data_IF_451252135740
#
_entry.id   IF_451252135740
#
_cell.length_a   1.000
_cell.length_b   1.000
_cell.length_c   1.000
_cell.angle_alpha   90.00
_cell.angle_beta   90.00
_cell.angle_gamma   90.00
#
_symmetry.space_group_name_H-M   'P 1'
#
loop_
_entity.id
_entity.type
_entity.pdbx_description
1 polymer ?
#
# COMPACT_ATOMS: atom_id res chain seq x y z
N UNK A 1 -21.18 -16.81 -0.08
CA UNK A 1 -21.58 -16.14 0.87
C UNK A 1 -22.87 -16.28 1.83
N UNK A 2 -23.44 -17.37 1.88
CA UNK A 2 -24.82 -17.83 2.48
C UNK A 2 -24.76 -18.81 3.02
N UNK A 3 -23.47 -19.78 2.63
CA UNK A 3 -23.29 -21.03 3.60
C UNK A 3 -22.56 -20.57 4.89
N UNK A 4 -23.00 -20.89 6.10
CA UNK A 4 -22.43 -20.81 7.64
C UNK A 4 -20.93 -21.31 7.37
N UNK A 5 -21.11 -22.35 7.11
CA UNK A 5 -19.30 -23.06 6.97
C UNK A 5 -18.15 -21.94 5.99
N UNK A 6 -18.84 -20.94 5.31
CA UNK A 6 -17.67 -20.04 4.67
C UNK A 6 -17.28 -19.22 5.96
N UNK A 7 -15.95 -18.99 6.29
CA UNK A 7 -15.67 -18.16 7.33
C UNK A 7 -14.24 -16.82 6.49
N UNK A 8 -14.13 -17.34 5.49
CA UNK A 8 -13.01 -16.33 4.66
C UNK A 8 -13.52 -16.91 3.05
N UNK A 9 -12.98 -15.85 2.01
CA UNK A 9 -12.78 -16.43 0.76
C UNK A 9 -11.69 -16.09 0.37
N UNK A 10 -11.03 -16.83 -0.76
CA UNK A 10 -9.73 -16.21 -1.61
C UNK A 10 -10.08 -16.59 -2.84
N UNK A 11 -9.39 -15.40 -3.24
CA UNK A 11 -9.48 -14.75 -4.98
C UNK A 11 -8.90 -15.35 -5.97
N UNK A 12 -8.80 -15.86 -6.71
CA UNK A 12 -7.83 -15.43 -8.06
C UNK A 12 -8.44 -14.83 -9.34
N UNK A 13 -7.97 -14.09 -9.28
CA UNK A 13 -8.25 -12.73 -10.21
C UNK A 13 -7.32 -12.58 -11.09
N UNK A 14 -8.07 -12.72 -12.78
CA UNK A 14 -7.46 -12.36 -13.89
C UNK A 14 -8.09 -10.92 -14.68
N UNK A 15 -9.12 -10.78 -14.49
CA UNK A 15 -9.82 -9.43 -14.72
C UNK A 15 -10.94 -9.23 -14.10
N UNK A 16 -12.01 -8.18 -13.63
CA UNK A 16 -13.02 -7.87 -13.10
C UNK A 16 -14.51 -7.77 -13.84
N UNK A 17 -14.04 -7.67 -14.80
CA UNK A 17 -15.06 -7.37 -15.67
C UNK A 17 -16.69 -6.33 -15.37
N UNK A 18 -17.83 -6.90 -14.17
CA UNK A 18 -18.76 -6.21 -13.80
C UNK A 18 -18.38 -5.49 -13.01
N UNK A 19 -17.69 -4.24 -12.90
CA UNK A 19 -17.57 -3.73 -11.43
C UNK A 19 -18.64 -3.56 -10.38
N UNK A 20 -19.54 -3.22 -10.84
CA UNK A 20 -20.86 -2.90 -9.93
C UNK A 20 -21.45 -4.49 -9.25
N UNK A 21 -20.80 -5.44 -9.95
CA UNK A 21 -21.27 -6.77 -9.07
C UNK A 21 -19.82 -7.09 -8.10
N UNK A 22 -18.29 -6.83 -8.43
CA UNK A 22 -17.73 -6.62 -7.16
C UNK A 22 -17.87 -5.88 -6.49
N UNK A 23 -18.93 -4.64 -6.20
CA UNK A 23 -18.67 -3.83 -5.20
C UNK A 23 -19.85 -4.06 -4.37
N UNK A 24 -20.91 -4.72 -5.63
CA UNK A 24 -22.27 -5.73 -4.59
C UNK A 24 -22.03 -7.00 -3.55
N UNK A 25 -21.03 -7.74 -4.41
CA UNK A 25 -20.51 -8.31 -3.57
C UNK A 25 -19.31 -8.09 -2.23
N UNK A 26 -18.72 -7.00 -2.76
CA UNK A 26 -17.70 -6.48 -1.05
C UNK A 26 -18.74 -5.80 -0.05
N UNK A 27 -19.84 -5.15 -0.40
CA UNK A 27 -20.40 -4.56 0.47
C UNK A 27 -21.31 -5.96 1.28
N UNK A 28 -21.67 -6.83 0.70
CA UNK A 28 -22.55 -8.08 1.16
C UNK A 28 -21.44 -9.15 1.73
N UNK A 29 -20.33 -9.45 1.38
CA UNK A 29 -19.18 -9.83 2.08
C UNK A 29 -18.93 -8.93 3.37
N UNK A 30 -18.44 -7.86 3.45
CA UNK A 30 -18.52 -6.84 4.51
C UNK A 30 -19.90 -7.16 5.55
N UNK A 31 -21.02 -6.70 4.87
CA UNK A 31 -22.20 -6.90 6.39
C UNK A 31 -22.32 -8.42 6.70
N UNK A 32 -21.35 -9.44 6.25
CA UNK A 32 -21.77 -10.88 6.59
C UNK A 32 -20.93 -11.13 7.26
N UNK A 33 -19.51 -10.02 7.57
CA UNK A 33 -18.24 -10.07 8.09
C UNK A 33 -17.07 -11.07 8.01
N UNK A 34 -17.45 -11.50 6.62
CA UNK A 34 -16.85 -12.82 5.42
C UNK A 34 -15.44 -11.89 4.99
N UNK A 35 -14.31 -12.25 5.76
CA UNK A 35 -13.34 -11.30 4.78
C UNK A 35 -12.98 -11.66 3.70
N UNK A 36 -12.49 -10.92 2.37
CA UNK A 36 -12.29 -11.20 0.73
C UNK A 36 -10.50 -10.86 0.78
N UNK A 37 -9.78 -11.81 0.18
CA UNK A 37 -8.46 -11.81 -0.10
C UNK A 37 -8.07 -12.37 -1.39
N UNK A 38 -7.51 -11.61 -1.88
CA UNK A 38 -7.49 -11.79 -3.90
C UNK A 38 -5.77 -11.72 -4.04
N UNK A 39 -5.45 -13.07 -4.69
CA UNK A 39 -4.32 -13.03 -5.81
C UNK A 39 -4.33 -12.42 -7.00
N UNK A 40 -4.18 -10.82 -7.40
CA UNK A 40 -4.34 -10.64 -8.57
C UNK A 40 -3.04 -10.90 -9.63
N UNK A 41 -3.27 -11.65 -11.07
CA UNK A 41 -2.38 -11.82 -11.52
C UNK A 41 -2.32 -10.74 -13.06
N UNK A 42 -1.36 -10.25 -13.65
CA UNK A 42 -1.71 -9.28 -14.76
C UNK A 42 -0.71 -7.69 -14.55
N UNK A 43 0.12 -8.56 -13.68
CA UNK A 43 1.40 -7.13 -13.02
C UNK A 43 2.06 -6.84 -14.21
N UNK A 44 2.87 -8.11 -14.78
CA UNK A 44 3.67 -7.81 -16.40
C UNK A 44 3.43 -7.39 -17.06
N UNK A 45 3.62 -7.06 -18.44
CA UNK A 45 3.24 -7.21 -19.53
C UNK A 45 2.85 -8.21 -20.45
N UNK A 46 3.49 -9.15 -20.20
CA UNK A 46 3.49 -10.65 -20.80
C UNK A 46 2.34 -11.31 -19.60
N UNK A 47 2.26 -10.95 -18.63
CA UNK A 47 0.54 -11.38 -18.13
C UNK A 47 -0.42 -11.16 -18.10
N UNK A 48 -0.35 -9.49 -18.76
CA UNK A 48 -1.14 -8.90 -19.06
C UNK A 48 -2.05 -9.37 -20.31
N UNK A 49 -0.69 -9.39 -21.72
CA UNK A 49 -1.37 -10.53 -22.88
C UNK A 49 -1.89 -11.66 -22.68
N UNK A 50 -1.13 -12.51 -21.51
CA UNK A 50 -1.69 -13.45 -21.70
C UNK A 50 -3.20 -13.87 -20.45
N UNK A 51 -3.46 -12.59 -20.09
CA UNK A 51 -4.87 -12.60 -19.30
C UNK A 51 -5.69 -12.36 -20.49
N UNK A 52 -5.48 -11.36 -21.45
CA UNK A 52 -6.34 -10.82 -22.58
C UNK A 52 -6.70 -11.68 -23.30
N UNK A 53 -5.65 -12.78 -23.98
CA UNK A 53 -5.80 -13.59 -24.53
C UNK A 53 -6.83 -14.65 -24.13
N UNK A 54 -6.56 -15.09 -22.81
CA UNK A 54 -7.27 -16.46 -22.17
C UNK A 54 -9.04 -16.03 -21.78
N UNK A 55 -9.09 -14.77 -21.33
CA UNK A 55 -10.46 -14.26 -20.67
C UNK A 55 -11.09 -13.61 -21.49
N UNK A 56 -10.61 -12.51 -22.87
CA UNK A 56 -11.13 -11.69 -23.07
C UNK A 56 -11.18 -10.73 -22.32
N UNK A 57 -11.27 -10.64 -21.01
CA UNK A 57 -11.19 -9.25 -20.00
C UNK A 57 -10.15 -8.58 -20.14
N UNK A 58 -10.64 -7.15 -20.12
CA UNK A 58 -9.58 -6.08 -19.98
C UNK A 58 -8.46 -6.48 -18.52
N UNK A 59 -6.91 -6.56 -18.99
CA UNK A 59 -6.50 -6.33 -17.58
C UNK A 59 -6.83 -5.24 -17.06
N UNK A 60 -6.56 -3.91 -17.76
CA UNK A 60 -6.33 -2.83 -17.12
C UNK A 60 -4.32 -2.93 -16.23
N UNK A 61 -4.18 -1.52 -15.60
CA UNK A 61 -3.34 -0.98 -14.75
C UNK A 61 -3.21 -2.01 -13.51
N UNK A 62 -1.74 -2.43 -13.48
CA UNK A 62 -1.63 -3.03 -12.16
C UNK A 62 -2.10 -1.98 -10.70
N UNK A 63 -1.74 -0.79 -10.68
CA UNK A 63 -2.04 0.10 -10.35
C UNK A 63 -3.59 0.77 -9.88
N UNK A 64 -4.42 0.71 -11.34
CA UNK A 64 -5.75 0.44 -10.77
C UNK A 64 -6.23 -0.73 -10.39
N UNK A 65 -6.05 -2.34 -10.41
CA UNK A 65 -6.30 -2.82 -9.66
C UNK A 65 -6.01 -3.05 -8.41
N UNK A 66 -4.99 -2.78 -8.21
CA UNK A 66 -4.54 -2.13 -6.18
C UNK A 66 -5.68 -1.20 -5.88
N UNK A 67 -5.98 -0.23 -6.94
CA UNK A 67 -6.96 0.79 -6.05
C UNK A 67 -7.90 0.20 -5.94
N UNK A 68 -8.33 -0.67 -7.06
CA UNK A 68 -9.85 -1.61 -7.10
C UNK A 68 -10.08 -2.19 -6.08
N UNK A 69 -9.06 -3.09 -5.33
CA UNK A 69 -9.25 -4.16 -4.30
C UNK A 69 -9.24 -2.98 -3.05
N UNK A 70 -8.26 -2.22 -3.02
CA UNK A 70 -8.55 -1.21 -1.69
C UNK A 70 -9.38 -0.74 -1.47
N UNK A 71 -10.00 0.17 -2.64
CA UNK A 71 -11.43 0.40 -2.42
C UNK A 71 -13.04 -0.56 -2.38
N UNK A 72 -12.77 -1.91 -2.66
CA UNK A 72 -13.66 -2.74 -2.41
C UNK A 72 -13.31 -3.68 -0.90
N UNK A 73 -12.11 -2.96 -0.19
CA UNK A 73 -11.82 -3.36 0.92
C UNK A 73 -11.56 -5.09 0.90
N UNK A 74 -10.77 -5.18 -0.06
CA UNK A 74 -10.30 -6.90 -0.52
C UNK A 74 -8.61 -6.83 -0.10
N UNK A 75 -8.49 -7.35 0.72
CA UNK A 75 -6.82 -7.53 0.48
C UNK A 75 -6.37 -8.47 -0.76
N UNK A 76 -5.32 -7.83 -0.91
CA UNK A 76 -4.24 -8.36 -2.19
C UNK A 76 -3.16 -9.01 -1.86
N UNK A 77 -2.58 -9.93 -2.74
CA UNK A 77 -1.26 -11.13 -1.85
C UNK A 77 -0.89 -10.99 -3.72
N UNK A 78 0.23 -11.42 -3.76
CA UNK A 78 1.28 -11.48 -4.60
C UNK A 78 1.81 -12.84 -4.64
N UNK A 79 1.44 -14.10 -4.35
CA UNK A 79 1.77 -15.66 -4.09
C UNK A 79 0.72 -16.41 -3.58
N UNK A 80 0.81 -17.63 -3.79
CA UNK A 80 -0.13 -18.72 -3.44
C UNK A 80 0.42 -18.88 -2.25
N UNK A 81 1.78 -18.99 -1.33
CA UNK A 81 1.46 -19.39 -0.73
C UNK A 81 1.11 -18.32 0.83
N UNK A 82 1.68 -17.25 0.17
CA UNK A 82 0.94 -15.79 1.11
C UNK A 82 -1.01 -15.79 1.31
N UNK A 83 -1.65 -16.29 -0.46
CA UNK A 83 -3.12 -16.52 -0.11
C UNK A 83 -3.57 -17.44 0.63
N UNK A 84 -2.62 -18.65 1.02
CA UNK A 84 -3.15 -19.90 1.47
C UNK A 84 -2.81 -19.70 3.13
N UNK A 85 -1.69 -18.95 3.57
CA UNK A 85 -1.64 -18.10 5.28
C UNK A 85 -2.35 -17.26 5.36
N UNK A 86 -2.89 -16.10 4.79
CA UNK A 86 -3.66 -15.36 4.85
C UNK A 86 -5.32 -16.18 5.27
N UNK A 87 -5.59 -17.17 4.36
CA UNK A 87 -6.61 -17.76 4.98
C UNK A 87 -7.24 -18.52 5.76
N UNK A 88 -5.80 -19.10 6.86
CA UNK A 88 -5.56 -19.56 7.57
C UNK A 88 -5.53 -19.03 8.84
N UNK A 89 -5.49 -17.64 8.72
CA UNK A 89 -5.56 -16.35 9.81
C UNK A 89 -6.85 -16.02 9.90
N UNK A 90 -7.49 -15.97 9.05
CA UNK A 90 -8.59 -15.06 8.51
C UNK A 90 -9.93 -16.34 8.95
N UNK A 91 -9.73 -17.73 8.75
CA UNK A 91 -10.05 -18.73 9.47
C UNK A 91 -10.33 -18.40 11.02
N UNK A 92 -9.28 -18.63 11.15
CA UNK A 92 -8.86 -19.37 12.62
C UNK A 92 -9.56 -18.03 13.88
N UNK A 93 -8.64 -16.82 13.65
CA UNK A 93 -8.81 -15.83 14.21
C UNK A 93 -9.67 -14.81 13.61
N UNK A 94 -9.70 -14.51 12.48
CA UNK A 94 -10.69 -13.35 11.40
C UNK A 94 -9.63 -12.55 11.29
N UNK A 95 -10.05 -10.97 10.43
CA UNK A 95 -9.40 -9.60 10.38
C UNK A 95 -8.88 -9.75 11.59
N UNK A 96 -7.28 -9.43 11.54
CA UNK A 96 -6.50 -8.64 12.66
C UNK A 96 -6.44 -7.26 12.86
N UNK A 97 -6.81 -6.93 14.33
CA UNK A 97 -7.03 -5.47 14.59
C UNK A 97 -6.00 -4.30 14.49
N UNK A 98 -4.36 -4.65 14.22
CA UNK A 98 -3.56 -4.11 14.52
C UNK A 98 -2.41 -5.06 13.89
N UNK A 99 -1.25 -4.00 13.21
CA UNK A 99 0.13 -5.00 13.33
C UNK A 99 1.02 -5.03 14.11
N UNK A 100 0.80 -5.42 15.07
CA UNK A 100 1.51 -5.29 16.26
C UNK A 100 1.53 -7.07 16.66
N UNK A 101 2.70 -6.89 16.43
CA UNK A 101 2.88 -8.75 16.93
C UNK A 101 4.45 -9.17 17.92
N UNK A 102 3.63 -10.32 18.50
CA UNK A 102 5.18 -10.72 18.70
C UNK A 102 5.59 -11.97 18.56
N UNK A 103 7.35 -12.23 18.77
CA UNK A 103 7.29 -13.51 17.80
C UNK A 103 8.96 -14.26 19.39
N UNK A 104 8.86 -15.41 18.95
CA UNK A 104 8.92 -16.27 20.34
C UNK A 104 9.36 -17.43 19.63
N UNK A 105 10.65 -17.72 19.60
CA UNK A 105 11.82 -18.55 19.77
C UNK A 105 12.83 -19.15 20.39
N UNK A 106 13.14 -20.82 20.07
CA UNK A 106 14.10 -21.22 21.33
C UNK A 106 16.12 -20.68 20.83
N UNK A 107 15.78 -19.97 19.45
CA UNK A 107 17.20 -19.76 18.73
C UNK A 107 16.98 -18.37 18.89
N UNK A 108 18.26 -17.70 18.88
CA UNK A 108 18.56 -16.23 18.79
C UNK A 108 18.77 -16.17 17.37
N UNK A 109 19.04 -16.61 16.03
CA UNK A 109 18.81 -17.02 14.95
C UNK A 109 17.96 -16.64 14.27
N UNK A 110 16.65 -17.13 15.09
CA UNK A 110 15.24 -17.28 14.36
C UNK A 110 14.73 -15.98 15.05
N UNK A 111 14.82 -15.30 16.10
CA UNK A 111 14.56 -14.02 16.93
C UNK A 111 14.71 -12.77 16.10
N UNK A 112 16.14 -13.03 15.47
CA UNK A 112 17.01 -12.04 14.72
C UNK A 112 16.03 -12.27 13.35
N UNK A 113 16.14 -12.97 12.45
CA UNK A 113 15.36 -13.47 11.14
C UNK A 113 14.34 -12.92 10.78
N UNK A 114 13.44 -13.21 12.00
CA UNK A 114 11.83 -12.38 11.97
C UNK A 114 11.43 -10.54 11.84
N UNK A 115 13.00 -10.46 12.99
CA UNK A 115 12.93 -8.69 12.68
C UNK A 115 13.73 -8.49 11.53
N UNK A 116 14.96 -9.46 10.88
CA UNK A 116 15.39 -8.61 9.75
C UNK A 116 13.73 -8.72 8.84
N UNK A 117 13.09 -10.00 8.46
CA UNK A 117 12.31 -10.28 7.35
C UNK A 117 10.91 -9.12 7.36
N UNK A 118 10.96 -8.61 9.04
CA UNK A 118 9.53 -7.94 9.08
C UNK A 118 10.00 -6.19 9.46
N UNK A 119 11.26 -5.99 8.30
CA UNK A 119 11.85 -4.64 8.80
C UNK A 119 11.15 -3.59 7.70
N UNK A 120 10.89 -4.19 5.98
CA UNK A 120 10.72 -3.39 5.24
C UNK A 120 8.90 -3.79 4.77
N UNK A 121 8.30 -4.45 6.20
CA UNK A 121 6.83 -4.30 6.27
C UNK A 121 6.35 -3.05 7.52
N UNK A 122 4.56 -3.60 7.46
CA UNK A 122 4.15 -2.67 8.02
C UNK A 122 4.11 -2.90 9.59
N UNK A 123 4.11 -4.17 10.17
CA UNK A 123 4.08 -4.68 10.94
C UNK A 123 5.47 -4.45 12.33
N UNK A 124 4.70 -4.81 13.26
CA UNK A 124 5.77 -4.03 14.60
C UNK A 124 5.98 -4.85 15.66
N UNK A 125 7.25 -5.08 16.04
CA UNK A 125 7.55 -5.19 17.23
C UNK A 125 7.21 -4.47 18.86
N UNK A 126 6.53 -4.46 19.32
CA UNK A 126 6.47 -3.38 20.53
C UNK A 126 7.00 -3.65 21.34
N UNK A 127 7.99 -3.05 21.95
CA UNK A 127 8.99 -3.39 23.17
C UNK A 127 7.74 -3.84 24.45
N UNK A 128 8.41 -4.65 25.54
CA UNK A 128 8.03 -5.79 26.22
C UNK A 128 7.51 -4.71 27.17
N UNK A 129 6.12 -4.82 28.16
CA UNK A 129 5.83 -3.71 29.38
C UNK A 129 6.46 -4.73 30.44
N UNK A 130 6.38 -3.56 31.66
CA UNK A 130 6.92 -3.89 33.32
C UNK A 130 6.21 -5.52 33.25
N UNK A 131 4.69 -5.41 32.76
CA UNK A 131 3.87 -6.92 33.48
C UNK A 131 4.56 -7.95 32.57
N UNK A 132 5.00 -7.92 31.63
CA UNK A 132 5.48 -8.85 30.39
C UNK A 132 7.06 -9.76 30.74
N UNK A 133 7.75 -8.16 31.20
CA UNK A 133 9.07 -8.92 31.87
C UNK A 133 8.78 -8.74 33.37
N UNK A 134 7.90 -8.72 34.44
CA UNK A 134 8.42 -9.71 35.33
C UNK A 134 7.49 -10.52 34.99
N UNK A 135 6.59 -11.13 34.35
CA UNK A 135 6.83 -12.68 34.39
C UNK A 135 7.18 -13.74 33.69
N UNK A 136 7.97 -12.79 32.27
CA UNK A 136 8.68 -13.62 31.97
C UNK A 136 9.64 -13.93 32.44
N UNK A 137 10.64 -13.03 33.40
CA UNK A 137 11.70 -12.95 34.37
C UNK A 137 11.32 -14.36 35.63
N UNK A 138 10.26 -14.27 36.24
CA UNK A 138 9.63 -14.99 36.79
C UNK A 138 9.29 -16.79 35.96
N UNK A 139 9.73 -16.92 34.82
CA UNK A 139 9.15 -18.56 34.35
C UNK A 139 10.93 -18.35 33.38
N UNK A 140 11.25 -17.65 32.46
CA UNK A 140 13.12 -18.03 32.27
C UNK A 140 13.98 -17.98 33.18
N UNK A 141 13.75 -17.06 34.59
CA UNK A 141 15.02 -16.51 35.39
C UNK A 141 16.13 -15.46 34.63
N UNK A 142 16.86 -15.16 35.33
CA UNK A 142 17.85 -14.03 35.06
C UNK A 142 18.90 -13.90 34.02
N UNK A 143 18.72 -15.23 33.42
CA UNK A 143 20.09 -15.69 32.19
C UNK A 143 19.32 -15.23 30.86
N UNK A 144 18.00 -15.00 30.70
CA UNK A 144 17.42 -14.57 28.91
C UNK A 144 17.82 -13.35 29.44
N UNK A 145 18.01 -12.58 28.09
CA UNK A 145 17.22 -11.30 27.55
C UNK A 145 16.27 -11.45 27.23
N UNK A 146 15.10 -10.18 28.03
CA UNK A 146 13.64 -10.22 27.91
C UNK A 146 13.85 -8.93 26.77
N UNK A 147 13.06 -9.29 25.37
CA UNK A 147 12.49 -8.21 24.08
C UNK A 147 11.35 -9.50 23.47
N UNK A 148 11.14 -8.19 22.70
CA UNK A 148 10.17 -8.72 21.41
C UNK A 148 11.06 -8.38 19.77
N UNK A 149 11.12 -9.52 19.19
CA UNK A 149 11.50 -11.23 19.34
C UNK A 149 11.79 -11.61 20.54
N UNK A 150 11.14 -12.50 21.06
CA UNK A 150 11.84 -12.95 22.43
C UNK A 150 12.61 -14.82 21.92
N UNK A 151 14.10 -14.58 22.27
CA UNK A 151 14.50 -15.40 22.49
C UNK A 151 14.81 -16.44 23.93
N UNK A 152 13.90 -17.59 24.06
CA UNK A 152 13.77 -18.11 25.14
C UNK A 152 14.71 -19.14 25.64
N UNK A 153 16.11 -19.20 24.61
CA UNK A 153 16.70 -20.28 24.77
C UNK A 153 16.00 -21.75 25.31
N UNK A 154 16.99 -23.12 25.09
CA UNK A 154 16.36 -24.42 25.32
C UNK A 154 16.45 -24.90 26.92
N UNK A 155 16.52 -23.45 27.59
CA UNK A 155 16.78 -23.55 29.12
C UNK A 155 15.01 -24.61 29.78
N UNK A 156 14.16 -24.10 28.93
CA UNK A 156 12.79 -24.21 29.58
C UNK A 156 12.36 -25.56 28.88
N UNK A 157 13.40 -25.90 27.83
CA UNK A 157 12.50 -26.93 26.80
C UNK A 157 11.98 -28.45 27.51
N UNK A 158 11.15 -29.49 27.16
CA UNK A 158 10.53 -30.28 27.87
C UNK A 158 9.72 -29.68 29.21
N UNK A 159 10.08 -28.62 29.78
CA UNK A 159 9.03 -28.14 31.16
C UNK A 159 7.96 -27.48 30.58
N UNK A 160 6.52 -28.60 29.99
CA UNK A 160 5.82 -27.54 29.59
C UNK A 160 4.83 -26.21 30.47
N UNK A 161 5.07 -26.51 31.63
CA UNK A 161 4.23 -25.68 32.46
C UNK A 161 5.40 -24.21 32.32
N UNK A 162 6.79 -24.35 32.31
CA UNK A 162 7.80 -23.14 32.19
C UNK A 162 7.19 -22.37 31.19
N UNK A 163 7.49 -23.24 29.81
CA UNK A 163 7.24 -23.03 28.13
C UNK A 163 5.54 -22.14 28.24
N UNK A 164 4.65 -22.80 28.84
CA UNK A 164 3.59 -22.53 28.80
C UNK A 164 3.29 -20.92 29.53
N UNK A 165 4.04 -20.23 30.55
CA UNK A 165 3.95 -19.43 31.95
C UNK A 165 4.78 -18.34 30.68
N UNK A 166 5.79 -19.35 30.09
CA UNK A 166 6.56 -17.66 29.57
C UNK A 166 5.61 -17.40 28.10
N UNK A 167 5.34 -18.18 27.57
CA UNK A 167 4.38 -17.98 26.08
C UNK A 167 3.56 -16.76 26.51
N UNK A 168 2.71 -17.41 27.39
CA UNK A 168 1.15 -16.40 27.87
C UNK A 168 2.13 -15.09 28.65
N UNK A 169 3.17 -15.07 28.83
CA UNK A 169 3.39 -13.82 29.06
C UNK A 169 3.82 -12.65 27.97
N UNK A 170 4.16 -13.39 26.94
CA UNK A 170 3.95 -12.71 25.83
C UNK A 170 2.76 -12.03 25.11
N UNK A 171 1.62 -13.01 25.02
CA UNK A 171 0.36 -12.18 24.86
C UNK A 171 -0.60 -11.18 25.78
N UNK A 172 -0.54 -10.37 24.89
CA UNK A 172 -1.28 -8.81 25.92
C UNK A 172 -2.70 -8.88 24.70
N UNK A 173 -2.78 -7.62 24.93
CA UNK A 173 -4.38 -7.68 24.12
C UNK A 173 -4.01 -6.13 23.08
N UNK A 174 -2.84 -5.47 23.07
CA UNK A 174 -2.47 -4.60 22.03
C UNK A 174 -1.15 -5.60 20.79
N UNK A 175 -1.21 -7.32 20.66
CA UNK A 175 -0.56 -7.79 20.38
C UNK A 175 -1.37 -8.80 19.50
N UNK A 176 -1.69 -8.38 18.31
CA UNK A 176 -2.84 -8.88 17.31
C UNK A 176 -2.43 -10.32 17.05
N UNK A 177 -1.13 -10.74 16.71
CA UNK A 177 -0.71 -11.78 16.99
C UNK A 177 0.65 -12.65 17.36
N UNK A 178 0.81 -13.34 17.81
CA UNK A 178 1.84 -14.37 18.41
C UNK A 178 2.55 -15.38 17.51
N UNK A 179 3.46 -14.98 16.94
CA UNK A 179 4.29 -16.16 16.56
C UNK A 179 5.21 -16.71 17.67
N UNK A 180 5.00 -18.27 17.65
CA UNK A 180 6.03 -19.18 17.98
C UNK A 180 6.54 -20.10 17.28
N UNK A 181 8.43 -19.71 16.58
CA UNK A 181 8.79 -20.68 15.49
C UNK A 181 9.35 -21.40 15.70
N UNK A 182 8.89 -22.55 15.27
CA UNK A 182 9.44 -23.88 15.01
C UNK A 182 9.30 -24.84 14.30
N UNK A 183 10.47 -25.59 14.11
CA UNK A 183 11.23 -26.54 13.36
C UNK A 183 10.84 -27.67 13.56
N UNK A 184 9.64 -28.52 12.97
CA UNK A 184 9.51 -29.81 13.28
C UNK A 184 10.56 -30.86 12.45
N UNK A 185 11.10 -32.12 13.23
CA UNK A 185 12.14 -33.02 12.43
C UNK A 185 11.03 -33.92 11.73
N UNK A 186 11.82 -34.26 10.50
CA UNK A 186 11.11 -35.33 9.63
C UNK A 186 11.07 -36.92 10.56
N UNK A 187 10.01 -37.23 10.55
CA UNK A 187 9.70 -38.29 11.40
C UNK A 187 9.86 -39.63 10.98
N UNK A 188 10.19 -39.71 9.28
CA UNK A 188 11.40 -40.44 8.30
C UNK A 188 12.13 -40.94 8.91
N UNK A 189 12.90 -39.69 9.49
CA UNK A 189 14.38 -39.50 9.65
C UNK A 189 14.96 -39.77 11.34
N UNK A 190 13.98 -38.91 12.38
CA UNK A 190 14.39 -38.29 13.50
C UNK A 190 13.12 -39.07 14.33
N UNK A 191 13.02 -38.99 15.71
CA UNK A 191 12.34 -39.51 16.62
C UNK A 191 11.69 -37.70 17.12
N UNK A 192 10.11 -37.17 16.61
CA UNK A 192 9.72 -35.95 16.59
C UNK A 192 9.38 -35.77 18.02
N UNK A 193 9.60 -37.06 19.19
CA UNK A 193 8.52 -37.01 20.81
C UNK A 193 9.07 -35.69 21.17
N UNK A 194 9.91 -35.53 21.17
CA UNK A 194 10.55 -34.32 21.70
C UNK A 194 10.05 -32.80 21.79
N UNK A 195 9.69 -32.72 20.28
CA UNK A 195 8.66 -31.72 19.95
C UNK A 195 7.46 -31.72 20.13
N UNK A 196 6.96 -32.63 21.19
CA UNK A 196 4.93 -32.38 21.66
C UNK A 196 5.42 -31.46 22.94
N UNK A 197 5.99 -31.37 23.40
CA UNK A 197 6.19 -30.13 24.50
C UNK A 197 5.80 -29.02 24.49
N UNK A 198 6.28 -28.47 23.16
CA UNK A 198 5.92 -27.40 22.37
C UNK A 198 4.65 -27.16 21.71
N UNK A 199 4.29 -28.05 21.12
CA UNK A 199 2.76 -28.15 20.83
C UNK A 199 1.93 -28.36 22.07
N UNK A 200 2.09 -29.18 23.03
CA UNK A 200 1.27 -29.02 24.74
C UNK A 200 1.26 -27.41 24.78
N UNK A 201 2.57 -27.35 24.99
CA UNK A 201 2.49 -25.61 25.88
C UNK A 201 1.65 -24.46 24.97
N UNK A 202 1.95 -24.59 23.83
CA UNK A 202 0.77 -23.60 22.41
C UNK A 202 -0.38 -23.73 22.69
N UNK A 203 -0.75 -24.95 23.57
CA UNK A 203 -2.12 -25.63 23.36
C UNK A 203 -2.81 -25.03 24.63
N UNK A 204 -1.96 -25.28 25.72
CA UNK A 204 -2.34 -24.86 27.09
C UNK A 204 -2.42 -23.20 27.14
N UNK A 205 -1.34 -22.76 26.29
CA UNK A 205 -1.74 -21.08 26.39
C UNK A 205 -2.34 -20.49 25.54
N UNK A 206 -2.94 -21.25 24.30
CA UNK A 206 -3.79 -20.51 23.89
C UNK A 206 -5.01 -20.67 24.51
N UNK A 207 -5.58 -22.16 25.38
CA UNK A 207 -6.38 -22.15 26.62
C UNK A 207 -6.34 -21.00 27.26
N UNK A 208 -5.60 -21.18 28.01
CA UNK A 208 -4.68 -19.86 29.63
C UNK A 208 -5.64 -18.44 28.45
N UNK A 209 -5.28 -17.86 27.75
CA UNK A 209 -5.61 -16.63 27.38
C UNK A 209 -6.22 -16.16 26.43
N UNK A 210 -6.39 -17.36 25.44
CA UNK A 210 -7.73 -16.84 24.56
C UNK A 210 -6.83 -15.94 23.33
N UNK A 211 -5.39 -15.57 23.76
CA UNK A 211 -5.07 -14.94 22.44
C UNK A 211 -4.91 -15.95 21.10
N UNK A 212 -4.68 -14.59 19.74
CA UNK A 212 -4.35 -15.21 18.45
C UNK A 212 -2.79 -15.54 18.58
N UNK A 213 -2.38 -16.99 18.25
CA UNK A 213 -1.24 -17.52 18.06
C UNK A 213 -1.34 -18.06 16.96
N UNK A 214 0.00 -18.24 16.27
CA UNK A 214 0.30 -18.84 15.19
C UNK A 214 1.55 -19.67 15.63
N UNK A 215 1.79 -20.88 15.35
CA UNK A 215 3.15 -22.20 15.07
C UNK A 215 3.44 -21.19 13.53
N UNK A 216 4.88 -21.08 13.23
CA UNK A 216 5.18 -21.09 12.10
C UNK A 216 6.24 -21.77 12.18
N UNK A 217 6.65 -22.56 11.06
CA UNK A 217 7.88 -23.08 10.96
C UNK A 217 8.87 -22.35 9.84
N UNK A 218 9.98 -22.01 9.88
CA UNK A 218 10.77 -21.31 9.37
C UNK A 218 10.63 -21.84 7.24
N UNK A 219 10.93 -22.91 7.23
CA UNK A 219 10.22 -23.54 5.47
C UNK A 219 8.99 -24.61 5.67
N UNK A 220 8.23 -24.50 4.83
CA UNK A 220 6.67 -24.76 4.36
C UNK A 220 6.62 -26.39 5.34
N UNK A 221 7.93 -27.22 4.33
CA UNK A 221 8.08 -29.00 4.44
C UNK A 221 8.76 -28.88 6.48
N UNK A 222 8.72 -27.91 6.97
CA UNK A 222 8.82 -28.63 8.72
C UNK A 222 7.90 -28.12 9.43
N UNK A 223 6.28 -28.09 8.87
CA UNK A 223 5.58 -28.05 9.72
C UNK A 223 4.98 -29.69 8.89
N UNK A 224 4.73 -30.70 9.87
CA UNK A 224 3.98 -32.09 9.59
C UNK A 224 2.49 -31.47 9.54
N UNK A 225 2.25 -32.37 8.34
CA UNK A 225 0.49 -32.31 8.36
C UNK A 225 -0.33 -32.79 9.38
N UNK A 226 -0.22 -33.93 10.28
CA UNK A 226 -0.69 -34.11 11.26
C UNK A 226 -0.56 -32.87 12.57
N UNK A 227 0.64 -32.00 12.55
CA UNK A 227 1.03 -31.48 13.88
C UNK A 227 0.00 -30.04 13.60
N UNK A 228 0.25 -29.49 12.01
CA UNK A 228 -1.03 -28.60 11.62
C UNK A 228 -2.26 -28.99 11.91
N UNK A 229 -2.61 -30.14 11.31
CA UNK A 229 -4.20 -30.37 12.13
C UNK A 229 -4.44 -30.47 13.40
N UNK A 230 -3.69 -30.89 14.09
CA UNK A 230 -3.55 -30.56 15.77
C UNK A 230 -3.85 -29.36 16.19
N UNK A 231 -2.58 -28.93 15.83
CA UNK A 231 -2.43 -27.03 16.16
C UNK A 231 -4.13 -26.13 15.40
N UNK A 232 -4.52 -26.62 14.84
CA UNK A 232 -5.60 -25.83 14.44
C UNK A 232 -7.26 -26.24 15.02
N UNK A 233 -7.25 -27.57 14.87
CA UNK A 233 -8.45 -27.57 15.89
C UNK A 233 -8.16 -27.37 17.46
N UNK A 234 -7.16 -27.33 18.21
CA UNK A 234 -7.04 -26.51 19.21
C UNK A 234 -6.89 -24.95 19.28
N UNK A 235 -7.23 -24.27 17.86
CA UNK A 235 -7.10 -22.61 17.54
C UNK A 235 -6.07 -21.83 17.45
N UNK A 236 -5.22 -23.08 17.16
CA UNK A 236 -3.98 -21.95 16.77
C UNK A 236 -3.45 -21.98 15.38
N UNK A 237 -2.92 -21.44 14.61
CA UNK A 237 -2.45 -21.39 12.90
C UNK A 237 -1.23 -21.53 12.95
N UNK A 238 -1.71 -22.48 11.96
CA UNK A 238 -0.32 -23.56 11.38
C UNK A 238 0.27 -22.95 10.09
N UNK A 239 1.61 -22.30 10.49
CA UNK A 239 2.18 -21.36 9.07
C UNK A 239 3.50 -21.99 8.64
N UNK A 240 3.67 -22.13 7.11
CA UNK A 240 5.11 -22.30 6.69
C UNK A 240 5.35 -21.61 6.08
N UNK A 241 6.64 -20.37 6.70
CA UNK A 241 7.68 -20.13 6.27
C UNK A 241 7.53 -18.80 6.69
N UNK A 242 8.16 -17.82 7.44
CA UNK A 242 8.43 -17.08 7.78
C UNK A 242 8.15 -15.66 7.12
N UNK A 243 8.36 -15.50 5.54
CA UNK A 243 8.44 -14.82 5.12
C UNK A 243 6.90 -14.84 4.29
N UNK A 244 5.92 -15.79 4.27
CA UNK A 244 4.29 -16.39 4.07
C UNK A 244 4.05 -15.42 5.38
N UNK A 245 4.23 -15.33 6.68
CA UNK A 245 3.41 -15.76 7.37
C UNK A 245 3.25 -14.17 7.90
N UNK A 246 4.44 -13.62 7.73
CA UNK A 246 4.37 -12.00 7.95
C UNK A 246 3.55 -11.45 6.95
N UNK A 247 3.99 -11.51 5.68
CA UNK A 247 2.83 -10.85 4.12
C UNK A 247 1.23 -11.68 4.21
N UNK A 248 1.21 -12.56 5.11
CA UNK A 248 -0.39 -12.85 5.18
C UNK A 248 -0.74 -11.83 6.43
N UNK A 249 -0.14 -12.04 7.77
CA UNK A 249 -0.27 -10.99 8.83
C UNK A 249 -0.69 -9.43 8.48
N UNK A 250 0.05 -8.88 7.68
CA UNK A 250 0.02 -7.63 6.91
C UNK A 250 -1.48 -7.87 6.06
N UNK A 251 -1.65 -8.84 5.26
CA UNK A 251 -2.72 -9.15 4.54
C UNK A 251 -4.33 -8.88 4.99
N UNK A 252 -3.98 -9.63 6.65
CA UNK A 252 -5.12 -10.58 7.21
C UNK A 252 -5.46 -9.11 8.19
N UNK A 253 -4.79 -7.41 7.85
CA UNK A 253 -5.47 -6.72 8.10
C UNK A 253 -6.18 -5.69 7.38
N UNK A 254 -7.43 -5.89 7.50
CA UNK A 254 -7.96 -5.69 6.32
C UNK A 254 -8.63 -3.80 6.70
N UNK A 255 -9.26 -3.18 5.71
CA UNK A 255 -9.97 -2.26 5.75
C UNK A 255 -11.72 -2.74 5.21
N UNK A 256 -12.25 -1.67 5.97
CA UNK A 256 -13.62 -1.73 5.35
C UNK A 256 -13.99 -0.99 4.12
N UNK A 257 -14.79 -1.95 2.95
CA UNK A 257 -15.42 -1.06 1.53
C UNK A 257 -15.33 0.48 1.93
N UNK A 258 -14.92 0.82 0.60
CA UNK A 258 -15.42 2.46 0.66
C UNK A 258 -16.90 3.00 0.55
N UNK A 259 -17.68 3.51 1.29
CA UNK A 259 -18.84 3.24 1.38
C UNK A 259 -19.08 4.41 -0.24
N UNK A 260 -18.22 4.87 -0.66
CA UNK A 260 -18.52 5.68 -2.08
C UNK A 260 -18.80 4.42 -3.43
N UNK A 261 -19.88 5.12 -4.00
CA UNK A 261 -20.27 4.10 -5.54
C UNK A 261 -18.70 3.94 -6.63
N UNK A 262 -18.23 3.12 -7.36
CA UNK A 262 -17.46 2.94 -8.03
C UNK A 262 -18.11 3.67 -9.25
N UNK A 263 -17.36 4.64 -9.93
CA UNK A 263 -17.81 4.93 -11.37
C UNK A 263 -17.63 4.09 -12.25
N UNK A 264 -18.19 3.95 -13.41
CA UNK A 264 -17.98 2.62 -14.25
C UNK A 264 -17.61 4.18 -15.30
N UNK A 265 -16.81 3.46 -15.96
CA UNK A 265 -16.39 4.82 -17.61
C UNK A 265 -17.52 4.30 -18.60
N UNK A 266 -18.35 5.39 -18.68
CA UNK A 266 -19.09 5.04 -20.08
C UNK A 266 -18.09 4.68 -21.04
N UNK A 267 -18.98 3.96 -22.30
CA UNK A 267 -18.30 3.67 -23.76
C UNK A 267 -17.31 4.77 -24.14
N UNK A 268 -16.15 4.36 -24.60
CA UNK A 268 -15.10 5.42 -24.94
C UNK A 268 -15.40 6.07 -26.04
N UNK A 269 -15.49 7.82 -25.65
CA UNK A 269 -15.59 8.83 -27.12
C UNK A 269 -14.20 9.01 -27.46
N UNK A 270 -13.99 9.47 -28.75
CA UNK A 270 -12.35 9.83 -28.69
C UNK A 270 -12.23 11.04 -28.20
N UNK A 271 -11.05 10.84 -27.51
CA UNK A 271 -10.75 12.09 -26.54
C UNK A 271 -10.16 12.87 -27.33
N UNK A 272 -10.06 14.51 -27.07
CA UNK A 272 -9.50 15.20 -27.32
C UNK A 272 -8.48 15.95 -26.70
N UNK A 273 -7.29 16.28 -27.33
CA UNK A 273 -6.82 16.46 -26.55
C UNK A 273 -6.38 18.52 -26.30
N UNK A 274 -6.57 18.98 -25.20
CA UNK A 274 -6.90 20.37 -24.99
C UNK A 274 -5.06 21.21 -24.87
N UNK A 275 -5.54 22.32 -25.06
CA UNK A 275 -4.17 22.92 -24.51
C UNK A 275 -3.66 23.36 -23.69
N UNK A 276 -2.37 23.67 -22.78
CA UNK A 276 -2.01 23.63 -21.53
C UNK A 276 -2.23 24.72 -21.04
N UNK A 277 -2.73 25.84 -22.00
CA UNK A 277 -3.56 26.88 -21.76
C UNK A 277 -4.81 26.79 -21.38
N UNK A 278 -5.69 25.88 -22.02
CA UNK A 278 -6.96 25.52 -21.79
C UNK A 278 -6.90 24.76 -20.65
N UNK A 279 -6.52 23.69 -20.63
CA UNK A 279 -6.61 23.23 -19.07
C UNK A 279 -6.28 23.33 -17.83
N UNK A 280 -5.21 24.58 -17.88
CA UNK A 280 -5.07 25.27 -16.93
C UNK A 280 -6.49 26.41 -16.27
N UNK A 281 -6.81 26.96 -17.91
CA UNK A 281 -7.96 27.95 -17.39
C UNK A 281 -9.06 26.77 -16.44
N UNK A 282 -9.55 25.67 -17.40
CA UNK A 282 -10.49 24.91 -16.28
C UNK A 282 -10.18 24.35 -15.24
N UNK A 283 -9.15 24.05 -15.32
CA UNK A 283 -8.55 23.72 -13.59
C UNK A 283 -8.70 24.88 -12.88
N UNK A 284 -8.52 25.89 -13.13
CA UNK A 284 -8.20 27.16 -12.32
C UNK A 284 -10.30 27.28 -12.10
N UNK A 285 -11.01 27.32 -12.83
CA UNK A 285 -12.62 27.43 -13.03
C UNK A 285 -12.83 26.72 -12.02
N UNK A 286 -12.21 25.04 -11.73
CA UNK A 286 -12.35 24.08 -10.80
C UNK A 286 -12.74 24.68 -9.22
N UNK A 287 -11.25 25.49 -9.40
CA UNK A 287 -10.46 26.41 -7.88
C UNK A 287 -9.15 25.93 -7.83
N UNK A 288 -8.26 25.03 -8.56
CA UNK A 288 -7.32 24.88 -8.56
C UNK A 288 -6.05 26.50 -9.16
N UNK A 289 -5.55 26.60 -8.04
CA UNK A 289 -4.66 27.74 -8.09
C UNK A 289 -3.72 27.08 -9.23
N UNK A 290 -3.50 28.27 -10.49
CA UNK A 290 -2.69 27.99 -11.39
C UNK A 290 -1.57 29.73 -11.47
N UNK A 291 -0.27 29.46 -11.98
CA UNK A 291 0.70 30.75 -12.13
C UNK A 291 -0.50 31.23 -13.19
N UNK A 292 -0.36 32.81 -13.20
CA UNK A 292 -0.70 33.94 -13.69
C UNK A 292 -0.21 33.48 -15.21
N UNK A 293 -0.51 33.07 -16.61
CA UNK A 293 -0.51 33.06 -17.64
C UNK A 293 -0.81 33.92 -19.03
N UNK A 294 -0.07 34.23 -19.87
CA UNK A 294 -0.46 34.94 -21.32
C UNK A 294 -0.19 33.99 -22.65
N UNK A 295 -1.07 33.82 -23.30
CA UNK A 295 -0.51 33.16 -24.50
C UNK A 295 -0.53 34.39 -25.79
N UNK A 296 0.13 34.18 -26.64
CA UNK A 296 0.10 34.93 -28.10
C UNK A 296 1.35 34.57 -28.86
N UNK A 297 1.90 35.77 -29.74
CA UNK A 297 3.22 35.56 -30.20
C UNK A 297 4.52 36.26 -29.63
N UNK A 298 5.05 35.41 -29.66
CA UNK A 298 6.66 36.14 -29.22
C UNK A 298 6.89 37.44 -28.56
N UNK A 299 6.30 38.76 -29.64
CA UNK A 299 6.30 40.09 -29.57
C UNK A 299 5.68 40.46 -28.58
N UNK A 300 4.58 40.21 -28.61
CA UNK A 300 3.60 40.33 -27.62
C UNK A 300 3.64 40.13 -25.99
N UNK A 301 3.89 38.92 -25.91
CA UNK A 301 4.41 38.26 -24.69
C UNK A 301 5.93 39.30 -24.29
N UNK A 302 7.15 39.01 -25.52
CA UNK A 302 7.88 40.49 -24.39
C UNK A 302 7.51 41.52 -24.14
N UNK A 303 6.69 42.22 -24.95
CA UNK A 303 5.59 43.60 -24.48
C UNK A 303 5.44 43.40 -22.65
N UNK A 304 4.99 42.25 -22.85
CA UNK A 304 4.10 42.06 -21.03
C UNK A 304 5.26 41.72 -20.59
N UNK A 305 6.65 41.03 -20.51
CA UNK A 305 7.33 40.80 -19.55
C UNK A 305 8.25 41.76 -19.31
N UNK A 306 8.16 43.41 -20.58
CA UNK A 306 8.68 44.70 -20.11
C UNK A 306 8.52 45.38 -18.83
N UNK A 307 6.79 45.09 -19.04
CA UNK A 307 5.43 45.60 -17.92
C UNK A 307 5.91 45.29 -16.55
N UNK A 308 5.96 43.56 -16.63
CA UNK A 308 5.52 43.20 -15.55
C UNK A 308 6.79 43.16 -14.37
N UNK A 309 7.46 42.72 -14.88
CA UNK A 309 8.80 42.56 -14.46
C UNK A 309 8.78 40.85 -13.37
N UNK A 310 9.36 40.15 -14.25
CA UNK A 310 9.55 38.39 -13.96
C UNK A 310 9.69 37.81 -12.89
N UNK A 311 10.48 37.22 -12.44
CA UNK A 311 11.00 36.10 -13.48
C UNK A 311 10.09 35.13 -13.93
N UNK A 312 9.54 34.57 -15.52
CA UNK A 312 8.87 34.26 -16.47
C UNK A 312 9.52 33.12 -16.76
N UNK A 313 8.62 32.21 -16.60
CA UNK A 313 8.75 30.80 -17.93
C UNK A 313 7.97 30.96 -19.48
N UNK A 314 8.63 30.82 -20.68
CA UNK A 314 8.42 31.15 -21.89
C UNK A 314 8.78 29.49 -22.13
N UNK A 315 7.57 28.84 -22.54
CA UNK A 315 7.28 27.44 -22.96
C UNK A 315 6.33 27.58 -24.53
N UNK A 316 6.97 26.88 -25.55
CA UNK A 316 6.06 26.46 -26.80
C UNK A 316 4.72 26.26 -26.89
N UNK A 317 3.86 26.08 -27.55
CA UNK A 317 3.24 25.88 -27.66
C UNK A 317 2.60 24.38 -29.12
N UNK A 318 1.99 23.37 -28.87
CA UNK A 318 1.82 22.56 -30.16
C UNK A 318 2.86 21.37 -29.94
N UNK A 319 3.64 21.52 -29.24
CA UNK A 319 4.42 20.28 -29.24
C UNK A 319 4.06 19.51 -27.61
N UNK A 320 4.59 17.72 -28.06
CA UNK A 320 4.69 17.12 -26.68
C UNK A 320 6.25 17.60 -26.35
N UNK A 321 6.52 16.53 -25.30
CA UNK A 321 7.26 16.59 -24.47
C UNK A 321 8.34 17.70 -24.67
N UNK A 322 7.68 19.08 -24.50
CA UNK A 322 8.39 20.06 -24.85
C UNK A 322 9.96 20.26 -24.09
N UNK A 323 10.24 19.63 -22.76
CA UNK A 323 11.70 20.30 -21.75
C UNK A 323 12.60 19.48 -22.93
N UNK A 324 12.26 18.06 -23.56
CA UNK A 324 13.06 17.20 -24.39
C UNK A 324 13.51 17.76 -25.55
N UNK A 325 12.87 18.79 -26.12
CA UNK A 325 12.94 19.33 -27.25
C UNK A 325 13.65 21.20 -27.38
N UNK A 326 13.69 21.29 -26.44
CA UNK A 326 13.88 23.21 -25.64
C UNK A 326 13.07 23.70 -25.97
N UNK A 327 12.04 23.43 -25.90
CA UNK A 327 10.48 24.37 -25.99
C UNK A 327 9.85 25.04 -24.52
N UNK A 328 10.90 24.87 -23.41
CA UNK A 328 11.27 25.89 -22.49
C UNK A 328 11.89 26.51 -21.97
N UNK A 329 11.60 27.62 -21.14
CA UNK A 329 12.83 28.72 -21.07
C UNK A 329 12.64 29.30 -19.60
N UNK A 330 13.03 29.33 -18.47
CA UNK A 330 13.05 29.48 -16.95
C UNK A 330 13.49 31.11 -16.83
N UNK A 331 13.50 31.59 -15.73
CA UNK A 331 14.27 32.65 -14.92
C UNK A 331 14.22 33.84 -15.61
N UNK A 332 13.34 33.90 -17.02
CA UNK A 332 12.94 34.98 -18.19
C UNK A 332 12.68 36.57 -17.13
N UNK A 333 13.80 37.83 -16.95
CA UNK A 333 13.16 38.48 -16.28
C UNK A 333 13.01 39.85 -16.87
N UNK A 334 13.45 40.07 -18.45
CA UNK A 334 12.78 41.28 -19.53
C UNK A 334 12.42 40.84 -20.95
N UNK A 335 11.53 41.18 -21.82
CA UNK A 335 11.25 41.04 -22.72
C UNK A 335 12.50 40.80 -23.97
N UNK A 336 13.62 41.24 -23.89
CA UNK A 336 14.35 40.77 -24.61
C UNK A 336 15.06 39.48 -24.43
N UNK A 337 14.99 38.64 -22.70
CA UNK A 337 15.00 37.78 -22.95
C UNK A 337 14.10 37.30 -23.29
N UNK A 338 12.97 37.11 -23.01
CA UNK A 338 11.62 36.05 -23.80
C UNK A 338 12.12 36.41 -25.20
N UNK A 339 12.22 37.38 -25.89
CA UNK A 339 12.96 37.57 -27.54
C UNK A 339 13.81 36.43 -27.98
N UNK A 340 14.73 36.46 -26.74
CA UNK A 340 16.45 35.81 -26.88
C UNK A 340 15.83 34.17 -27.03
N UNK A 341 15.20 33.77 -25.77
CA UNK A 341 15.01 32.43 -25.30
C UNK A 341 13.49 31.61 -26.54
N UNK A 342 12.66 32.60 -27.09
CA UNK A 342 11.73 31.89 -28.06
C UNK A 342 12.45 32.03 -29.41
N UNK A 343 13.53 32.60 -29.83
CA UNK A 343 14.04 32.80 -31.34
C UNK A 343 14.41 31.66 -31.15
N UNK A 344 14.96 30.76 -30.15
CA UNK A 344 15.71 29.25 -30.48
C UNK A 344 14.60 28.12 -30.20
N UNK A 345 13.22 28.63 -30.47
CA UNK A 345 12.33 27.60 -29.81
C UNK A 345 11.54 27.51 -31.41
N UNK A 346 10.97 26.47 -32.05
CA UNK A 346 10.57 26.26 -33.08
C UNK A 346 8.98 26.29 -33.23
N UNK A 347 8.58 27.46 -32.82
CA UNK A 347 6.84 27.76 -32.44
C UNK A 347 6.58 29.40 -33.38
N UNK A 348 5.14 29.20 -33.25
CA UNK A 348 4.33 30.54 -33.97
C UNK A 348 3.84 30.89 -32.63
N UNK A 349 3.34 30.46 -31.66
CA UNK A 349 2.35 30.42 -30.36
C UNK A 349 3.32 30.39 -29.01
N UNK A 350 3.35 31.37 -27.64
CA UNK A 350 3.74 31.13 -27.04
C UNK A 350 3.20 30.83 -25.45
N UNK A 351 3.40 30.29 -24.73
CA UNK A 351 2.71 30.70 -23.07
C UNK A 351 4.10 31.53 -22.39
N UNK A 352 3.86 32.33 -22.00
CA UNK A 352 4.20 33.16 -20.48
C UNK A 352 4.08 32.91 -19.53
N UNK A 353 4.58 32.35 -18.41
CA UNK A 353 3.97 32.23 -16.95
C UNK A 353 4.71 32.62 -15.93
N UNK A 354 4.15 32.76 -14.68
CA UNK A 354 4.61 33.70 -14.12
C UNK A 354 5.70 32.22 -13.08
N UNK A 355 7.09 32.39 -13.25
CA UNK A 355 7.34 31.63 -12.47
C UNK A 355 7.17 31.00 -11.07
N UNK A 356 7.59 30.18 -10.39
CA UNK A 356 6.90 29.81 -9.31
C UNK A 356 8.67 29.43 -8.49
N UNK A 357 8.76 30.34 -7.72
CA UNK A 357 10.58 30.38 -7.00
C UNK A 357 10.38 29.09 -5.73
N UNK A 358 11.49 28.65 -5.18
CA UNK A 358 11.72 28.01 -3.91
C UNK A 358 10.16 27.27 -4.01
N UNK A 359 10.13 25.80 -4.62
CA UNK A 359 9.00 24.30 -4.52
C UNK A 359 9.83 24.38 -3.25
N UNK A 360 9.03 23.91 -2.10
CA UNK A 360 9.22 22.71 -0.88
C UNK A 360 9.27 21.23 -1.92
N UNK A 361 8.46 21.22 -2.77
CA UNK A 361 8.22 20.08 -3.46
C UNK A 361 7.49 20.19 -4.77
N UNK A 362 7.82 19.34 -5.69
CA UNK A 362 6.77 18.67 -6.73
C UNK A 362 5.95 17.60 -7.10
N UNK A 363 5.37 17.76 -7.25
CA UNK A 363 3.88 16.93 -6.60
C UNK A 363 3.07 16.74 -8.33
N UNK A 364 2.86 15.42 -8.74
CA UNK A 364 2.30 14.77 -9.79
C UNK A 364 1.10 14.44 -9.47
N UNK A 365 -0.18 14.81 -10.01
CA UNK A 365 -1.39 14.82 -9.96
C UNK A 365 -2.26 13.85 -10.89
N UNK A 366 -2.30 12.87 -11.64
CA UNK A 366 -2.63 12.12 -12.77
C UNK A 366 -4.00 11.59 -12.61
N UNK A 367 -4.95 11.74 -13.26
CA UNK A 367 -5.89 10.89 -13.24
C UNK A 367 -6.43 9.97 -14.74
N UNK A 368 -6.55 8.79 -14.89
CA UNK A 368 -6.52 7.86 -15.57
C UNK A 368 -8.03 7.24 -15.96
N UNK A 369 -8.82 7.63 -16.85
CA UNK A 369 -9.42 6.58 -16.99
C UNK A 369 -9.28 4.94 -17.77
N UNK A 370 -9.22 4.17 -16.64
CA UNK A 370 -9.07 3.04 -16.72
C UNK A 370 -10.16 1.77 -16.96
N UNK A 371 -10.50 1.53 -18.30
CA UNK A 371 -11.34 0.79 -18.33
C UNK A 371 -11.95 -0.33 -17.73
N UNK A 372 -11.12 -0.90 -17.35
CA UNK A 372 -11.25 -1.86 -16.23
C UNK A 372 -11.04 -1.75 -14.78
N UNK A 373 -11.09 -0.80 -14.31
CA UNK A 373 -11.30 -0.57 -12.78
C UNK A 373 -11.66 0.79 -12.57
N UNK A 374 -11.69 1.92 -13.62
CA UNK A 374 -12.97 2.68 -13.59
C UNK A 374 -11.77 4.29 -13.42
N UNK A 375 -12.27 5.39 -12.82
CA UNK A 375 -11.11 6.70 -12.73
C UNK A 375 -10.01 6.46 -12.00
N UNK A 376 -8.80 6.56 -12.02
CA UNK A 376 -7.45 6.54 -10.96
C UNK A 376 -6.95 7.26 -10.90
N UNK A 377 -6.79 8.14 -9.97
CA UNK A 377 -5.97 9.10 -9.31
C UNK A 377 -4.69 8.94 -8.45
N UNK A 378 -3.49 8.81 -9.47
CA UNK A 378 -2.39 9.13 -9.19
C UNK A 378 -1.77 10.03 -8.71
N UNK A 379 -0.84 9.81 -7.55
CA UNK A 379 -0.53 11.45 -6.68
C UNK A 379 0.94 11.04 -6.68
N UNK A 380 1.63 11.46 -7.08
CA UNK A 380 3.51 11.20 -6.05
C UNK A 380 4.42 12.36 -6.53
N UNK A 381 6.08 12.02 -6.20
CA UNK A 381 7.10 12.82 -6.72
C UNK A 381 6.86 13.44 -7.97
N UNK A 382 6.87 14.90 -8.40
CA UNK A 382 7.10 15.23 -9.62
C UNK A 382 8.31 15.65 -10.02
N UNK A 383 8.41 16.54 -11.14
CA UNK A 383 10.08 16.93 -11.36
C UNK A 383 10.93 16.16 -12.23
N UNK A 384 11.96 16.02 -11.85
CA UNK A 384 13.22 15.19 -12.95
C UNK A 384 13.38 14.10 -12.14
N UNK A 385 12.96 13.85 -10.85
CA UNK A 385 13.15 12.48 -10.47
C UNK A 385 12.08 11.73 -10.24
N UNK A 386 10.58 12.02 -10.80
CA UNK A 386 9.65 11.44 -10.91
C UNK A 386 9.96 10.15 -11.14
N UNK A 387 10.02 9.68 -12.57
CA UNK A 387 10.41 8.56 -13.09
C UNK A 387 11.75 7.58 -12.00
N UNK A 388 12.53 8.33 -11.88
CA UNK A 388 13.46 7.38 -11.23
C UNK A 388 13.19 6.98 -9.48
N UNK A 389 12.72 7.79 -9.12
CA UNK A 389 11.77 7.89 -7.26
C UNK A 389 10.79 6.74 -7.44
N UNK A 390 10.20 6.62 -8.38
CA UNK A 390 8.51 5.92 -8.71
C UNK A 390 7.52 5.79 -7.28
N UNK A 391 7.96 6.82 -6.39
CA UNK A 391 7.28 7.50 -5.29
C UNK A 391 6.01 8.01 -5.83
N UNK A 392 4.60 7.26 -5.91
CA UNK A 392 3.66 7.45 -6.22
C UNK A 392 2.28 6.09 -5.95
N UNK A 393 1.41 7.43 -5.28
CA UNK A 393 -0.03 6.30 -4.91
C UNK A 393 -0.88 6.39 -5.92
N UNK A 394 -2.03 5.22 -5.94
CA UNK A 394 -2.98 5.19 -7.05
C UNK A 394 -4.10 5.45 -6.08
N UNK A 395 -5.30 5.69 -6.06
CA UNK A 395 -6.77 5.44 -5.60
C UNK A 395 -7.97 5.59 -6.76
N UNK A 396 -8.68 4.98 -6.56
CA UNK A 396 -9.98 5.29 -7.10
C UNK A 396 -10.84 6.15 -6.44
N UNK A 397 -11.70 7.39 -7.51
CA UNK A 397 -12.62 8.32 -8.01
C UNK A 397 -13.92 7.52 -7.04
N UNK A 398 -14.72 8.23 -6.48
CA UNK A 398 -14.48 9.49 -5.77
C UNK A 398 -13.72 8.97 -4.42
N UNK A 399 -12.38 9.81 -3.92
CA UNK A 399 -11.95 9.49 -2.75
C UNK A 399 -12.03 10.27 -1.69
N UNK A 400 -12.22 10.00 -0.45
CA UNK A 400 -12.56 11.35 0.21
C UNK A 400 -11.32 11.86 0.88
N UNK A 401 -11.34 13.07 1.79
CA UNK A 401 -9.96 13.80 2.16
C UNK A 401 -9.33 12.47 2.92
N UNK A 402 -9.84 11.95 3.80
CA UNK A 402 -9.11 11.18 5.02
C UNK A 402 -8.09 10.31 4.19
N UNK A 403 -9.10 9.54 2.86
CA UNK A 403 -8.14 8.34 2.42
C UNK A 403 -7.06 9.06 1.01
N UNK A 404 -7.26 10.15 0.73
CA UNK A 404 -6.41 11.03 0.09
C UNK A 404 -4.83 11.37 0.76
N UNK A 405 -5.16 12.35 1.95
CA UNK A 405 -4.61 12.24 3.42
C UNK A 405 -3.21 10.97 3.76
N UNK A 406 -4.33 9.58 3.71
CA UNK A 406 -3.79 8.30 4.15
C UNK A 406 -2.74 7.72 3.23
N UNK A 407 -3.08 8.59 1.82
CA UNK A 407 -2.24 8.17 0.72
C UNK A 407 -1.08 8.87 0.53
N UNK A 408 -0.80 9.96 0.57
CA UNK A 408 -0.37 10.83 0.39
C UNK A 408 0.87 10.69 1.84
N UNK A 409 0.41 9.92 2.96
CA UNK A 409 1.59 9.79 4.26
C UNK A 409 2.00 8.47 3.81
N UNK A 410 1.49 7.66 2.81
CA UNK A 410 2.43 6.42 2.59
C UNK A 410 3.59 6.66 1.47
N UNK A 411 3.83 7.89 0.71
CA UNK A 411 4.65 8.17 0.25
C UNK A 411 6.25 8.56 0.66
N UNK A 412 6.93 8.35 -0.41
CA UNK A 412 8.19 8.88 0.67
C UNK A 412 8.46 10.30 0.67
N UNK A 413 8.01 11.14 -0.50
CA UNK A 413 8.04 12.01 -0.14
C UNK A 413 7.19 13.21 0.99
N UNK A 414 6.17 12.04 1.73
CA UNK A 414 5.47 12.72 2.88
C UNK A 414 6.43 13.18 3.92
N UNK A 415 7.81 12.57 4.14
CA UNK A 415 8.85 13.29 5.47
C UNK A 415 9.37 14.79 4.68
N UNK A 416 9.16 14.99 3.49
CA UNK A 416 9.48 16.60 3.17
C UNK A 416 8.37 17.12 3.01
N UNK A 417 7.30 17.22 3.39
CA UNK A 417 5.43 17.67 3.81
C UNK A 417 5.48 18.18 5.08
N UNK A 418 6.11 17.29 5.89
CA UNK A 418 6.61 17.32 7.13
C UNK A 418 7.77 18.32 7.58
N UNK A 419 8.24 18.93 7.21
CA UNK A 419 9.57 19.67 7.25
C UNK A 419 11.39 18.87 7.17
N UNK A 420 11.56 18.58 6.38
CA UNK A 420 12.75 17.88 6.79
C UNK A 420 14.54 18.65 6.49
N UNK A 421 15.20 18.19 7.39
CA UNK A 421 16.36 18.82 7.89
C UNK A 421 16.28 20.63 7.52
N UNK A 422 15.68 21.82 8.32
CA UNK A 422 15.65 23.09 7.98
C UNK A 422 14.80 23.30 6.65
N UNK A 423 14.33 22.16 5.91
CA UNK A 423 13.23 22.66 5.25
C UNK A 423 11.73 23.24 5.69
N UNK A 424 11.02 24.30 5.24
CA UNK A 424 9.97 24.54 5.56
C UNK A 424 8.80 23.20 5.61
N UNK A 425 8.04 23.28 6.16
CA UNK A 425 7.13 22.45 5.85
C UNK A 425 5.86 22.58 4.38
N UNK A 426 5.49 21.53 4.22
CA UNK A 426 4.61 21.93 2.49
C UNK A 426 3.06 22.15 3.15
N UNK A 427 2.52 22.87 2.37
CA UNK A 427 1.12 22.84 3.16
C UNK A 427 0.11 21.80 2.35
N UNK A 428 0.13 20.61 3.05
CA UNK A 428 -0.77 19.19 2.77
C UNK A 428 -2.40 19.57 2.73
N UNK A 429 -2.77 20.89 3.27
CA UNK A 429 -3.86 21.11 3.01
C UNK A 429 -4.79 21.57 1.65
N UNK A 430 -3.85 22.26 1.48
CA UNK A 430 -3.69 23.31 0.22
C UNK A 430 -3.40 21.76 -0.94
N UNK A 431 -2.67 21.14 -0.56
CA UNK A 431 -2.52 19.78 -1.76
C UNK A 431 -3.72 19.18 -2.00
N UNK A 432 -4.42 18.50 -0.85
CA UNK A 432 -5.75 18.00 -0.79
C UNK A 432 -6.66 18.64 -1.32
N UNK A 433 -6.65 20.32 -1.26
CA UNK A 433 -7.89 21.53 -1.95
C UNK A 433 -7.54 21.21 -3.84
N UNK A 434 -6.52 21.16 -3.82
CA UNK A 434 -6.17 21.44 -5.33
C UNK A 434 -6.14 19.54 -5.75
N UNK A 435 -5.98 18.61 -5.24
CA UNK A 435 -6.62 16.95 -5.68
C UNK A 435 -7.95 16.81 -5.33
N UNK A 436 -8.59 17.64 -4.64
CA UNK A 436 -10.09 17.54 -4.35
C UNK A 436 -11.08 18.32 -5.68
N UNK A 437 -10.44 19.71 -5.77
CA UNK A 437 -10.64 20.54 -7.22
C UNK A 437 -10.48 19.59 -8.44
N UNK A 438 -9.71 19.01 -8.98
CA UNK A 438 -9.27 17.70 -9.92
C UNK A 438 -10.10 17.06 -9.99
N UNK A 439 -10.78 16.29 -8.77
CA UNK A 439 -11.20 15.47 -8.43
C UNK A 439 -12.50 15.81 -9.44
N UNK A 440 -13.75 17.20 -8.48
CA UNK A 440 -14.40 17.20 -8.95
C UNK A 440 -14.70 17.81 -10.35
N UNK A 441 -13.40 18.63 -10.77
CA UNK A 441 -13.73 18.72 -12.22
C UNK A 441 -13.40 17.48 -13.24
N UNK A 442 -13.10 16.09 -12.67
CA UNK A 442 -13.54 15.39 -13.82
C UNK A 442 -14.34 14.80 -13.35
N UNK A 443 -15.24 14.61 -12.05
CA UNK A 443 -16.95 14.25 -11.95
C UNK A 443 -17.83 15.08 -12.92
N UNK A 444 -17.49 16.71 -13.13
CA UNK A 444 -18.25 16.91 -13.47
C UNK A 444 -18.23 16.87 -15.67
N UNK A 445 -17.06 16.41 -15.18
CA UNK A 445 -17.29 15.72 -17.40
C UNK A 445 -16.43 14.50 -17.57
N UNK A 446 -17.37 13.66 -16.96
CA UNK A 446 -17.19 12.25 -16.82
C UNK A 446 -17.27 11.79 -18.57
N UNK A 447 -18.45 12.61 -19.31
CA UNK A 447 -18.20 12.15 -20.11
C UNK A 447 -17.19 12.73 -21.78
N UNK A 448 -16.50 13.33 -21.22
CA UNK A 448 -16.01 14.51 -22.30
C UNK A 448 -14.50 13.99 -22.30
#
# INVERSE_FOLDING_TARGET
>A
LDDPRVTAIGLHIEGFGDLPAWQALSRKAHTKGIPLVALKVGKSIEARNATISHTASLAGSDAGANALLEHLGIARVDDLPTLLETLKILHVAGPLPSGQIASISCSGGEASLIADMAHDTTLTFPPLTDLQETRLLAALGPKVALANPLDYHTYIWRDVAAMTRAFSAMIVPEIAITFLIVDFPRGDICDPSDWECVIQSALDTRAATGGTIAMVSTLPELMPEHVARRLMAGGIIPMGGIRAALAATEAAHLRAPSPADLIVPSKSMPAETISEADAKRALQKAGVTVPKLLTGDLETLAKHADIQHGPFVLKSTGVAHKSEVGGVALSLTSGDAVRQAGAKMSSATFILEEMIADPVAEILIGVVKDPAHGFVITIGAGGLFAELLKDTASILMPASRDHLKQTLNRLKLSKIFNGYRNQPAGNIDALLDAVEAIQSYVLANLDT
#
